data_IF_639362057430
#
_entry.id   IF_639362057430
#
_cell.length_a   1.000
_cell.length_b   1.000
_cell.length_c   1.000
_cell.angle_alpha   90.00
_cell.angle_beta   90.00
_cell.angle_gamma   90.00
#
_symmetry.space_group_name_H-M   'P 1'
#
loop_
_entity.id
_entity.type
_entity.pdbx_description
1 polymer ?
#
# COMPACT_ATOMS: atom_id res chain seq x y z
N UNK A 1 -0.44 10.77 -77.73
CA UNK A 1 -0.70 8.92 -77.59
C UNK A 1 0.88 8.47 -76.55
N UNK A 2 2.34 8.63 -76.60
CA UNK A 2 3.08 8.73 -75.40
C UNK A 2 2.48 9.40 -73.97
N UNK A 3 1.56 10.04 -73.69
CA UNK A 3 1.76 10.66 -72.56
C UNK A 3 0.76 9.66 -71.56
N UNK A 4 -0.30 9.01 -72.16
CA UNK A 4 -1.15 7.98 -71.68
C UNK A 4 -0.53 6.94 -70.60
N UNK A 5 0.59 5.96 -71.98
CA UNK A 5 1.23 4.95 -71.18
C UNK A 5 2.74 5.32 -70.01
N UNK A 6 3.24 6.57 -70.07
CA UNK A 6 4.14 7.19 -68.93
C UNK A 6 2.93 6.85 -67.39
N UNK A 7 1.91 7.48 -67.38
CA UNK A 7 0.98 7.04 -66.44
C UNK A 7 0.40 6.06 -66.11
N UNK A 8 0.51 5.44 -66.61
CA UNK A 8 -0.33 3.94 -66.74
C UNK A 8 1.09 2.46 -66.38
N UNK A 9 2.43 3.02 -66.41
CA UNK A 9 3.15 2.57 -66.29
C UNK A 9 3.55 2.05 -64.73
N UNK A 10 3.39 2.67 -63.61
CA UNK A 10 3.90 2.18 -62.73
C UNK A 10 2.63 1.90 -62.11
N UNK A 11 1.07 1.99 -62.78
CA UNK A 11 0.30 0.64 -61.99
C UNK A 11 -0.03 -0.58 -62.78
N UNK A 12 0.72 -0.65 -63.90
CA UNK A 12 1.17 -2.00 -64.69
C UNK A 12 2.43 -2.85 -63.67
N UNK A 13 3.52 -2.03 -63.45
CA UNK A 13 4.43 -2.34 -62.32
C UNK A 13 4.00 -3.13 -61.15
N UNK A 14 2.98 -2.41 -60.31
CA UNK A 14 2.32 -2.44 -59.29
C UNK A 14 1.46 -3.58 -59.30
N UNK A 15 0.48 -3.75 -60.65
CA UNK A 15 -0.12 -5.02 -61.09
C UNK A 15 0.25 -6.22 -61.60
N UNK A 16 1.62 -6.40 -61.67
CA UNK A 16 2.68 -7.19 -62.28
C UNK A 16 2.30 -8.19 -61.34
N UNK A 17 2.63 -9.90 -62.28
CA UNK A 17 3.10 -11.41 -61.52
C UNK A 17 3.49 -11.22 -60.06
N UNK A 18 4.77 -10.78 -60.30
CA UNK A 18 5.94 -10.76 -59.38
C UNK A 18 5.18 -9.61 -58.14
N UNK A 19 4.81 -8.36 -58.18
CA UNK A 19 3.98 -7.87 -57.02
C UNK A 19 2.95 -8.25 -56.36
N UNK A 20 2.41 -8.87 -57.39
CA UNK A 20 1.04 -9.53 -57.12
C UNK A 20 1.23 -10.47 -56.06
N UNK A 21 2.23 -11.51 -56.22
CA UNK A 21 2.54 -12.25 -55.01
C UNK A 21 3.34 -12.07 -54.22
N UNK A 22 4.05 -10.72 -54.29
CA UNK A 22 4.81 -9.86 -52.63
C UNK A 22 3.74 -9.60 -52.10
N UNK A 23 2.47 -8.82 -52.69
CA UNK A 23 1.43 -8.39 -51.88
C UNK A 23 0.99 -9.62 -51.36
N UNK A 24 0.54 -10.69 -51.45
CA UNK A 24 -0.31 -11.50 -51.15
C UNK A 24 0.19 -12.51 -49.74
N UNK A 25 1.93 -12.37 -50.08
CA UNK A 25 2.82 -13.06 -49.07
C UNK A 25 2.61 -12.02 -47.99
N UNK A 26 2.51 -10.56 -48.11
CA UNK A 26 3.00 -9.61 -47.42
C UNK A 26 1.72 -9.67 -46.45
N UNK A 27 0.58 -9.50 -47.19
CA UNK A 27 -0.72 -9.45 -46.18
C UNK A 27 -0.70 -10.97 -45.59
N UNK A 28 -0.21 -11.96 -45.67
CA UNK A 28 -0.30 -13.32 -44.90
C UNK A 28 0.17 -13.09 -44.03
N UNK A 29 1.77 -12.79 -44.14
CA UNK A 29 2.89 -12.55 -43.23
C UNK A 29 1.78 -11.50 -42.05
N UNK A 30 1.31 -10.24 -42.72
CA UNK A 30 0.78 -9.23 -41.94
C UNK A 30 -0.57 -9.98 -41.05
N UNK A 31 -1.53 -10.56 -41.61
CA UNK A 31 -2.09 -10.83 -40.41
C UNK A 31 -1.81 -12.04 -39.66
N UNK A 32 -0.97 -12.59 -39.83
CA UNK A 32 -0.47 -14.00 -39.44
C UNK A 32 0.41 -13.66 -38.09
N UNK A 33 1.48 -12.22 -38.20
CA UNK A 33 1.34 -11.43 -37.61
C UNK A 33 0.68 -10.86 -36.80
N UNK A 34 -0.12 -10.15 -36.79
CA UNK A 34 -1.44 -9.24 -36.13
C UNK A 34 -1.40 -10.41 -35.22
N UNK A 35 -2.19 -11.89 -35.92
CA UNK A 35 -3.16 -12.63 -34.95
C UNK A 35 -2.49 -13.21 -33.97
N UNK A 36 -0.72 -13.51 -34.00
CA UNK A 36 0.21 -13.85 -33.11
C UNK A 36 0.57 -13.08 -31.68
N UNK A 37 0.58 -11.48 -32.73
CA UNK A 37 0.58 -10.71 -31.50
C UNK A 37 -0.42 -10.27 -30.60
N UNK A 38 -1.58 -10.09 -31.17
CA UNK A 38 -3.03 -10.13 -30.33
C UNK A 38 -2.87 -11.82 -29.64
N UNK A 39 -3.34 -12.76 -29.65
CA UNK A 39 -2.53 -13.74 -28.93
C UNK A 39 -1.83 -13.47 -27.68
N UNK A 40 -0.52 -12.99 -27.99
CA UNK A 40 0.24 -12.93 -27.38
C UNK A 40 0.23 -12.21 -26.38
N UNK A 41 -0.47 -10.57 -26.63
CA UNK A 41 -0.80 -9.85 -25.85
C UNK A 41 -1.91 -10.23 -24.68
N UNK A 42 -2.78 -10.45 -25.32
CA UNK A 42 -3.69 -11.32 -24.75
C UNK A 42 -3.23 -12.53 -23.31
N UNK A 43 -2.35 -13.49 -23.58
CA UNK A 43 -1.61 -14.46 -22.71
C UNK A 43 -1.12 -13.75 -21.80
N UNK A 44 -0.56 -12.66 -22.48
CA UNK A 44 0.62 -12.11 -21.05
C UNK A 44 -0.43 -10.75 -20.15
N UNK A 45 -1.20 -10.51 -20.85
CA UNK A 45 -2.07 -9.75 -20.11
C UNK A 45 -3.08 -10.74 -18.87
N UNK A 46 -3.54 -11.66 -19.16
CA UNK A 46 -4.12 -12.87 -18.52
C UNK A 46 -2.87 -13.67 -17.52
N UNK A 47 -1.82 -13.38 -18.40
CA UNK A 47 -0.17 -14.52 -16.72
C UNK A 47 -0.48 -13.03 -16.34
N UNK A 48 -0.26 -11.61 -16.27
CA UNK A 48 0.29 -10.97 -15.43
C UNK A 48 -1.02 -10.84 -14.40
N UNK A 49 -2.18 -10.84 -14.38
CA UNK A 49 -3.60 -10.72 -13.59
C UNK A 49 -3.58 -11.90 -12.78
N UNK A 50 -2.98 -13.07 -13.57
CA UNK A 50 -2.98 -14.61 -12.60
C UNK A 50 -2.22 -14.52 -11.79
N UNK A 51 -1.28 -13.90 -12.22
CA UNK A 51 0.58 -14.08 -11.61
C UNK A 51 0.88 -13.31 -10.48
N UNK A 52 0.36 -11.95 -10.70
CA UNK A 52 0.81 -10.59 -9.96
C UNK A 52 -0.16 -10.45 -9.05
N UNK A 53 -0.61 -10.70 -7.64
CA UNK A 53 -1.31 -10.36 -6.68
C UNK A 53 -1.29 -8.85 -6.43
N UNK A 54 -2.22 -9.03 -5.68
CA UNK A 54 -2.38 -7.39 -5.28
C UNK A 54 -1.38 -6.90 -4.05
N UNK A 55 -0.97 -5.42 -4.54
CA UNK A 55 0.79 -4.80 -4.15
C UNK A 55 0.64 -4.60 -2.02
N UNK A 56 -0.51 -4.84 -2.21
CA UNK A 56 -0.23 -4.39 -0.51
C UNK A 56 -1.96 -3.73 -0.17
N UNK A 57 -2.48 -3.54 1.04
CA UNK A 57 -3.53 -3.10 2.01
C UNK A 57 -3.15 -2.20 2.58
N UNK A 58 -3.97 -0.98 2.45
CA UNK A 58 -3.86 0.23 3.31
C UNK A 58 -5.15 0.39 4.56
N UNK A 59 -4.66 0.52 5.93
CA UNK A 59 -6.09 0.35 6.55
C UNK A 59 -5.60 1.13 7.25
N UNK A 60 -6.66 2.21 7.78
CA UNK A 60 -6.97 3.30 8.67
C UNK A 60 -7.06 2.62 9.82
N UNK A 61 -5.99 3.40 11.41
CA UNK A 61 -6.14 3.06 12.62
C UNK A 61 -7.01 4.01 13.34
N UNK A 62 -7.83 3.57 13.90
CA UNK A 62 -8.70 4.36 14.95
C UNK A 62 -7.97 4.05 16.18
N UNK A 63 -7.30 4.93 16.61
CA UNK A 63 -6.51 4.80 18.42
C UNK A 63 -7.78 5.20 19.35
N UNK A 64 -8.12 3.77 20.00
CA UNK A 64 -8.59 4.31 21.39
C UNK A 64 -8.02 4.96 22.59
N UNK A 65 -8.30 5.92 22.78
CA UNK A 65 -7.90 6.78 24.10
C UNK A 65 -8.50 5.98 25.72
N UNK A 66 -7.80 6.58 26.90
CA UNK A 66 -8.72 6.35 27.94
C UNK A 66 -8.72 4.81 28.57
N UNK A 67 -8.58 3.30 27.71
CA UNK A 67 -8.75 2.74 28.08
C UNK A 67 -7.67 1.62 28.70
N UNK A 68 -6.74 2.37 28.45
CA UNK A 68 -5.39 1.85 29.36
C UNK A 68 -3.80 2.67 29.33
N UNK A 69 -2.83 2.27 29.77
CA UNK A 69 -1.92 3.42 30.06
C UNK A 69 -1.39 4.06 28.46
N UNK A 70 -1.80 3.42 27.43
CA UNK A 70 -1.24 3.95 26.33
C UNK A 70 -2.59 3.40 25.15
N UNK A 71 -2.46 4.98 23.55
CA UNK A 71 -3.31 4.45 22.95
C UNK A 71 -3.04 2.91 22.37
N UNK A 72 -4.36 2.68 21.53
CA UNK A 72 -4.50 1.38 21.11
C UNK A 72 -5.31 1.27 20.58
N UNK A 73 -5.23 0.09 19.62
CA UNK A 73 -5.59 -0.03 17.97
C UNK A 73 -5.83 -1.09 17.53
N UNK A 74 -6.88 -2.17 17.24
CA UNK A 74 -7.37 -3.30 17.05
C UNK A 74 -7.66 -2.87 15.15
N UNK A 75 -6.82 -3.91 14.44
CA UNK A 75 -6.84 -3.47 12.80
C UNK A 75 -7.63 -4.73 11.89
N UNK A 76 -8.42 -5.07 11.46
CA UNK A 76 -8.48 -6.36 10.51
C UNK A 76 -7.79 -6.11 9.52
N UNK A 77 -6.81 -7.27 9.33
CA UNK A 77 -6.19 -7.38 8.01
C UNK A 77 -7.56 -8.23 6.96
N UNK A 78 -7.28 -8.20 5.72
CA UNK A 78 -8.07 -9.18 5.35
C UNK A 78 -7.23 -9.20 3.73
N UNK A 79 -6.87 -10.30 2.94
CA UNK A 79 -6.61 -10.02 2.05
C UNK A 79 -4.88 -10.72 1.72
N UNK A 80 -4.38 -11.33 2.67
CA UNK A 80 -3.03 -11.23 3.05
C UNK A 80 -2.63 -12.83 2.10
N UNK A 81 -1.82 -13.21 1.37
CA UNK A 81 -1.10 -14.53 0.24
C UNK A 81 -0.50 -14.41 1.17
N UNK A 82 -0.66 -16.09 1.32
CA UNK A 82 0.89 -16.91 2.43
C UNK A 82 1.93 -16.92 1.20
N UNK A 83 3.09 -17.49 1.99
CA UNK A 83 4.34 -17.86 1.33
C UNK A 83 4.61 -16.12 0.66
N UNK A 84 4.28 -14.98 0.58
CA UNK A 84 4.41 -14.09 0.09
C UNK A 84 5.19 -13.06 1.11
N UNK A 85 6.55 -12.60 0.92
CA UNK A 85 7.01 -11.90 1.91
C UNK A 85 5.94 -10.14 1.90
N UNK A 86 5.90 -9.87 3.03
CA UNK A 86 5.26 -7.94 3.60
C UNK A 86 6.27 -7.26 4.08
N UNK A 87 6.19 -6.09 4.37
CA UNK A 87 6.68 -4.94 4.56
C UNK A 87 5.50 -4.01 5.92
N UNK A 88 5.68 -3.98 6.64
CA UNK A 88 4.21 -3.21 7.39
C UNK A 88 5.35 -2.13 7.53
N UNK A 89 4.45 -0.60 7.00
CA UNK A 89 4.77 0.53 7.58
C UNK A 89 3.60 1.17 8.30
N UNK A 90 3.92 2.14 9.53
CA UNK A 90 2.67 2.97 9.75
C UNK A 90 3.03 4.37 9.89
N UNK A 91 2.18 5.03 8.96
CA UNK A 91 1.78 6.68 8.99
C UNK A 91 0.93 7.24 10.07
N UNK A 92 2.30 8.13 10.58
CA UNK A 92 0.89 8.82 12.25
C UNK A 92 1.16 10.14 11.74
N UNK A 93 0.11 10.95 11.79
CA UNK A 93 -0.27 12.29 11.41
C UNK A 93 -0.62 13.05 12.81
N UNK A 94 0.51 13.89 13.21
CA UNK A 94 0.60 14.51 14.06
C UNK A 94 0.23 15.86 14.28
N UNK A 95 -0.20 16.30 14.90
CA UNK A 95 0.10 18.14 16.05
C UNK A 95 1.52 18.26 15.68
N UNK A 96 1.65 19.65 15.91
CA UNK A 96 2.80 20.19 16.45
C UNK A 96 2.09 21.03 17.86
N UNK A 97 1.64 20.32 18.56
CA UNK A 97 1.50 20.62 19.88
C UNK A 97 2.30 20.68 20.89
N UNK A 98 2.28 21.49 22.12
CA UNK A 98 3.31 21.62 22.95
C UNK A 98 3.75 20.02 23.82
N UNK A 99 2.12 19.41 24.26
CA UNK A 99 2.04 18.09 24.75
C UNK A 99 3.16 16.84 23.70
N UNK A 100 2.80 17.25 22.34
CA UNK A 100 3.70 16.40 21.33
C UNK A 100 5.14 16.27 21.01
N UNK A 101 5.44 17.98 21.26
CA UNK A 101 6.77 18.21 20.84
C UNK A 101 7.55 17.85 22.14
N UNK A 102 7.28 17.76 23.47
CA UNK A 102 7.61 17.25 24.44
C UNK A 102 7.67 15.77 24.96
N UNK A 103 7.05 15.37 24.01
CA UNK A 103 7.15 13.42 24.43
C UNK A 103 8.61 12.67 24.48
N UNK A 104 9.24 12.91 23.33
CA UNK A 104 10.62 12.52 23.19
C UNK A 104 9.90 11.11 22.31
N UNK A 105 11.37 10.64 22.60
CA UNK A 105 10.93 9.31 21.87
C UNK A 105 9.70 8.21 22.67
N UNK A 106 9.23 7.67 21.62
CA UNK A 106 8.12 6.36 22.01
C UNK A 106 8.45 5.31 21.08
N UNK A 107 7.69 4.41 22.09
CA UNK A 107 8.02 2.95 21.54
C UNK A 107 6.61 2.78 20.37
N UNK A 108 6.30 2.19 19.19
CA UNK A 108 5.32 1.74 18.54
C UNK A 108 5.44 -0.32 18.59
N UNK A 109 4.63 -0.61 19.30
CA UNK A 109 4.43 -2.13 18.87
C UNK A 109 3.48 -2.63 18.27
N UNK A 110 3.46 -3.65 17.55
CA UNK A 110 3.12 -3.97 16.62
C UNK A 110 3.11 -5.35 16.85
N UNK A 111 1.15 -6.04 17.43
CA UNK A 111 1.01 -7.49 17.24
C UNK A 111 0.45 -8.10 16.30
N UNK A 112 0.75 -9.29 15.64
CA UNK A 112 -0.16 -9.57 14.61
C UNK A 112 -0.64 -11.21 14.97
N UNK A 113 -1.88 -10.78 14.56
CA UNK A 113 -2.98 -12.02 15.44
C UNK A 113 -3.76 -12.97 14.36
N UNK A 114 -3.33 -14.37 14.35
CA UNK A 114 -4.03 -15.26 14.21
C UNK A 114 -5.57 -15.16 13.48
N UNK A 115 -6.25 -15.58 12.45
CA UNK A 115 -7.68 -16.12 12.29
C UNK A 115 -8.19 -16.62 13.08
N UNK A 116 -7.73 -17.33 14.13
CA UNK A 116 -8.14 -18.19 15.68
C UNK A 116 -8.80 -17.03 16.64
N UNK A 117 -8.13 -15.85 16.16
CA UNK A 117 -8.24 -14.73 17.39
C UNK A 117 -9.67 -13.74 17.25
N UNK A 118 -10.31 -14.18 18.19
CA UNK A 118 -12.14 -13.90 18.08
C UNK A 118 -12.17 -12.40 18.40
N UNK A 119 -12.06 -11.41 18.41
CA UNK A 119 -12.63 -10.18 19.20
C UNK A 119 -13.47 -9.58 19.69
N UNK A 120 -13.54 -9.58 20.95
CA UNK A 120 -15.05 -8.96 21.77
C UNK A 120 -15.75 -8.14 21.25
N UNK A 121 -16.62 -8.10 20.53
CA UNK A 121 -17.55 -6.81 20.19
C UNK A 121 -18.10 -6.28 21.26
N UNK A 122 -17.17 -5.47 21.74
CA UNK A 122 -18.04 -4.39 23.00
C UNK A 122 -19.41 -3.80 22.32
N UNK A 123 -20.63 -4.19 23.08
CA UNK A 123 -22.02 -3.79 22.15
C UNK A 123 -21.56 -2.09 22.54
N UNK A 124 -22.42 -1.32 22.01
CA UNK A 124 -22.35 0.40 21.98
C UNK A 124 -23.24 0.53 22.95
N UNK A 125 -22.73 0.86 24.12
CA UNK A 125 -23.43 1.68 25.96
C UNK A 125 -24.90 2.25 24.94
N UNK A 126 -25.90 1.76 24.98
CA UNK A 126 -27.00 2.29 25.45
C UNK A 126 -27.11 3.28 26.51
N UNK A 127 -26.58 4.34 26.58
CA UNK A 127 -27.13 5.20 27.60
C UNK A 127 -26.42 5.28 28.97
N UNK A 128 -25.61 6.18 29.35
CA UNK A 128 -24.65 6.45 30.52
C UNK A 128 -24.13 5.23 31.54
N UNK A 129 -23.66 4.15 30.90
CA UNK A 129 -22.66 3.31 31.23
C UNK A 129 -21.35 4.11 31.87
N UNK A 130 -20.54 4.16 33.21
CA UNK A 130 -19.12 4.08 32.67
C UNK A 130 -18.28 3.02 31.62
N UNK A 131 -17.88 3.19 30.80
CA UNK A 131 -17.60 2.10 29.66
C UNK A 131 -16.31 1.21 30.46
N UNK A 132 -16.93 -0.26 30.78
CA UNK A 132 -15.58 -0.82 31.25
C UNK A 132 -14.31 -1.26 30.48
N UNK A 133 -13.16 -0.50 30.99
CA UNK A 133 -11.82 -0.58 30.03
C UNK A 133 -11.59 -1.66 29.11
N UNK A 134 -11.67 -1.40 28.04
CA UNK A 134 -12.27 -2.68 26.97
C UNK A 134 -10.28 -3.05 26.43
N UNK A 135 -9.22 -2.58 26.98
CA UNK A 135 -7.76 -3.24 26.81
C UNK A 135 -7.83 -3.67 28.42
N UNK A 136 -8.85 -4.25 28.89
CA UNK A 136 -8.39 -4.76 30.17
C UNK A 136 -9.05 -6.41 29.57
N UNK A 137 -10.00 -6.44 28.55
CA UNK A 137 -10.77 -7.36 27.85
C UNK A 137 -9.92 -8.14 26.93
N UNK A 138 -9.36 -7.09 26.00
CA UNK A 138 -8.89 -7.41 24.32
C UNK A 138 -7.83 -8.26 25.30
N UNK A 139 -6.56 -8.16 25.81
CA UNK A 139 -5.37 -8.61 26.29
C UNK A 139 -5.91 -10.00 27.27
N UNK A 140 -7.24 -10.46 27.97
CA UNK A 140 -7.45 -11.32 28.56
C UNK A 140 -7.96 -12.40 27.15
N UNK A 141 -8.36 -11.69 26.33
CA UNK A 141 -8.90 -12.99 25.09
C UNK A 141 -7.51 -13.17 24.13
N UNK A 142 -6.64 -12.62 24.15
CA UNK A 142 -5.11 -12.79 23.41
C UNK A 142 -4.60 -13.69 24.20
N UNK A 143 -4.58 -15.00 23.89
CA UNK A 143 -3.84 -16.01 24.18
C UNK A 143 -2.39 -16.49 23.42
N UNK A 144 -1.51 -16.80 24.06
CA UNK A 144 0.02 -17.08 23.64
C UNK A 144 -0.38 -17.70 22.09
N UNK A 145 -1.51 -18.91 21.70
CA UNK A 145 -1.40 -19.46 20.67
C UNK A 145 -1.78 -18.62 19.22
N UNK A 146 -2.53 -17.39 19.64
CA UNK A 146 -3.11 -16.52 18.65
C UNK A 146 -1.93 -15.47 18.76
N UNK A 147 -1.23 -15.27 18.87
CA UNK A 147 0.37 -14.44 18.59
C UNK A 147 1.06 -15.08 17.08
N UNK A 148 0.95 -14.14 16.54
CA UNK A 148 1.70 -15.11 15.55
C UNK A 148 3.31 -14.94 15.08
N UNK A 149 3.17 -12.92 15.32
CA UNK A 149 4.27 -12.33 15.56
C UNK A 149 4.23 -11.09 15.99
N UNK A 150 5.28 -10.12 16.84
CA UNK A 150 5.42 -9.13 17.71
C UNK A 150 6.45 -8.63 17.39
N UNK A 151 6.19 -7.32 17.17
CA UNK A 151 7.10 -6.38 16.63
C UNK A 151 7.70 -4.62 17.65
N UNK A 152 8.47 -4.17 17.75
CA UNK A 152 8.76 -2.55 18.47
C UNK A 152 9.39 -2.48 17.92
N UNK A 153 9.23 -0.92 17.49
CA UNK A 153 9.99 0.09 17.24
C UNK A 153 9.86 1.09 17.23
N UNK A 154 11.10 2.08 17.92
CA UNK A 154 11.01 2.95 18.29
C UNK A 154 10.50 4.56 17.39
N UNK A 155 9.81 5.19 17.71
CA UNK A 155 9.33 6.71 16.50
C UNK A 155 10.07 8.01 17.67
N UNK A 156 10.15 9.20 16.94
CA UNK A 156 10.42 10.43 17.31
C UNK A 156 9.70 11.19 16.50
N UNK A 157 9.18 12.10 16.91
CA UNK A 157 8.29 13.53 16.12
C UNK A 157 9.80 14.14 15.68
N UNK A 158 9.54 14.39 14.08
CA UNK A 158 10.80 15.14 13.94
C UNK A 158 10.95 16.36 14.49
N UNK A 159 12.47 16.44 14.87
CA UNK A 159 12.38 18.10 15.64
C UNK A 159 12.73 18.87 15.00
N UNK A 160 12.08 20.45 15.11
CA UNK A 160 13.08 21.83 14.53
C UNK A 160 13.64 22.26 15.57
N UNK A 161 13.90 23.46 14.98
CA UNK A 161 14.62 24.69 16.53
C UNK A 161 13.52 25.52 16.33
N UNK A 162 13.31 25.94 17.31
CA UNK A 162 12.45 27.56 17.46
C UNK A 162 12.71 28.55 16.69
N UNK A 163 13.97 28.79 16.18
CA UNK A 163 14.16 30.05 15.19
C UNK A 163 13.43 29.25 13.98
N UNK A 164 13.83 28.09 13.65
CA UNK A 164 13.39 27.40 12.19
C UNK A 164 11.99 27.42 12.36
N UNK A 165 11.49 26.83 13.07
CA UNK A 165 10.11 27.02 13.16
C UNK A 165 9.30 28.46 13.34
N UNK A 166 9.23 29.63 13.95
CA UNK A 166 9.24 30.29 13.71
C UNK A 166 9.54 31.18 12.47
N UNK A 167 10.44 31.38 12.06
CA UNK A 167 11.20 31.89 10.50
C UNK A 167 10.25 30.79 9.51
N UNK A 168 9.92 29.93 9.42
CA UNK A 168 8.87 29.03 8.23
C UNK A 168 7.21 29.19 8.40
N UNK A 169 6.90 29.51 9.96
CA UNK A 169 5.64 30.31 10.15
C UNK A 169 5.68 31.75 9.78
N UNK A 170 6.36 32.67 9.59
CA UNK A 170 6.31 33.86 9.28
C UNK A 170 6.31 34.15 7.94
N UNK A 171 7.27 33.22 7.21
CA UNK A 171 7.25 33.18 5.74
C UNK A 171 6.01 32.36 5.18
N UNK A 172 5.43 31.84 5.74
CA UNK A 172 4.37 30.59 5.75
C UNK A 172 3.10 31.37 5.73
N UNK A 173 2.83 32.61 6.75
CA UNK A 173 1.61 33.02 7.45
C UNK A 173 0.46 33.36 6.02
N UNK A 174 0.84 33.84 5.31
CA UNK A 174 -0.18 33.77 3.94
C UNK A 174 -0.86 32.67 3.79
N UNK A 175 0.00 31.67 3.67
CA UNK A 175 -0.70 30.42 3.46
C UNK A 175 -1.75 29.82 4.29
N UNK A 176 -1.08 29.90 5.12
CA UNK A 176 -2.11 29.37 6.39
C UNK A 176 -2.74 30.12 6.97
N UNK A 177 -3.72 31.53 6.48
CA UNK A 177 -4.89 32.25 6.08
C UNK A 177 -5.74 31.73 5.37
N UNK A 178 -4.91 31.59 4.19
CA UNK A 178 -5.86 31.39 2.68
C UNK A 178 -6.28 29.60 3.10
N UNK A 179 -5.74 29.44 4.26
CA UNK A 179 -6.15 27.30 4.86
C UNK A 179 -5.04 26.98 3.70
N UNK A 180 -4.18 26.86 2.79
CA UNK A 180 -3.95 26.32 1.98
C UNK A 180 -2.21 25.71 2.59
N UNK A 181 -2.40 25.74 3.48
CA UNK A 181 -1.25 24.69 3.88
C UNK A 181 -1.91 24.66 6.01
N UNK A 182 -1.44 23.75 6.65
CA UNK A 182 -1.30 23.11 8.06
C UNK A 182 -0.59 22.38 9.30
N UNK A 183 -0.36 22.92 9.94
CA UNK A 183 0.75 22.27 10.74
C UNK A 183 0.72 21.17 11.28
N UNK A 184 0.93 20.18 10.48
CA UNK A 184 1.22 18.88 11.00
C UNK A 184 2.62 18.11 10.66
N UNK A 185 2.42 17.14 11.42
CA UNK A 185 4.00 16.68 11.53
C UNK A 185 3.61 15.19 10.70
N UNK A 186 4.21 14.57 9.78
CA UNK A 186 4.02 12.92 9.55
C UNK A 186 5.34 12.23 9.64
N UNK A 187 4.81 11.03 10.19
CA UNK A 187 6.07 10.38 10.70
C UNK A 187 5.57 8.76 10.43
N UNK A 188 6.30 8.33 9.18
CA UNK A 188 6.39 7.13 8.94
C UNK A 188 7.72 6.09 9.32
N UNK A 189 7.22 5.19 10.16
CA UNK A 189 7.49 3.98 10.48
C UNK A 189 7.73 2.61 9.73
N UNK A 190 8.63 1.98 9.52
CA UNK A 190 8.62 0.37 8.83
C UNK A 190 8.72 -0.37 10.42
N UNK A 191 8.06 -0.81 10.77
CA UNK A 191 7.69 -1.58 12.01
C UNK A 191 8.39 -3.29 11.41
N UNK A 192 7.66 -3.53 10.06
CA UNK A 192 8.50 -5.27 9.95
C UNK A 192 8.60 -5.26 8.96
N UNK A 193 9.66 -5.75 8.38
CA UNK A 193 10.71 -6.36 7.15
C UNK A 193 10.55 -8.01 7.07
N UNK A 194 9.78 -8.31 5.77
CA UNK A 194 10.51 -9.12 4.97
C UNK A 194 9.48 -10.27 5.47
N UNK A 195 8.05 -9.96 6.25
CA UNK A 195 7.69 -11.35 6.64
C UNK A 195 6.51 -11.86 5.87
N UNK A 196 7.27 -13.35 6.12
CA UNK A 196 6.33 -14.50 5.40
C UNK A 196 5.92 -15.57 6.26
N UNK A 197 4.66 -15.35 5.72
CA UNK A 197 3.31 -16.26 6.45
C UNK A 197 3.35 -17.33 5.87
N UNK A 198 3.97 -18.94 5.85
CA UNK A 198 4.28 -20.09 5.31
C UNK A 198 2.69 -21.03 5.71
N UNK A 199 2.29 -20.90 6.42
CA UNK A 199 1.08 -21.75 6.37
C UNK A 199 -0.34 -21.05 5.99
N UNK A 200 -1.38 -21.29 5.71
CA UNK A 200 -2.07 -20.55 5.69
C UNK A 200 -3.08 -19.56 6.84
N UNK A 201 -3.03 -20.92 8.14
CA UNK A 201 -3.43 -20.46 9.44
C UNK A 201 -2.17 -19.91 10.20
N UNK A 202 -1.18 -19.06 9.39
CA UNK A 202 -0.10 -18.00 10.08
C UNK A 202 -0.62 -16.76 9.29
N UNK A 203 -1.32 -16.86 8.89
CA UNK A 203 -1.70 -15.77 7.44
C UNK A 203 -2.57 -14.84 8.86
N UNK A 204 -2.01 -13.18 9.38
CA UNK A 204 -2.53 -12.80 10.36
C UNK A 204 -4.03 -12.36 9.71
N UNK A 205 -4.84 -12.18 10.77
CA UNK A 205 -6.09 -12.05 10.47
C UNK A 205 -6.72 -10.52 10.98
N UNK A 206 -5.67 -10.42 12.15
CA UNK A 206 -6.08 -9.00 13.07
C UNK A 206 -4.56 -8.56 13.19
N UNK A 207 -4.19 -6.82 13.56
CA UNK A 207 -2.98 -6.29 13.84
C UNK A 207 -3.62 -5.78 15.09
N UNK A 208 -2.78 -5.63 16.28
CA UNK A 208 -3.38 -4.74 17.11
C UNK A 208 -1.98 -4.01 17.05
N UNK A 209 -2.22 -2.52 17.43
CA UNK A 209 -0.87 -1.77 17.37
C UNK A 209 -1.51 -0.98 19.24
N UNK A 210 -0.46 -1.01 19.92
CA UNK A 210 0.36 -0.06 20.99
C UNK A 210 0.92 1.08 20.33
N UNK A 211 0.55 2.52 21.21
CA UNK A 211 1.43 3.35 21.23
C UNK A 211 1.94 3.82 22.72
N UNK A 212 3.28 3.28 22.54
CA UNK A 212 3.61 3.44 24.16
C UNK A 212 4.47 4.98 24.46
N UNK A 213 3.88 5.77 24.41
CA UNK A 213 3.63 7.38 24.17
C UNK A 213 2.84 7.80 25.44
N UNK A 214 2.60 7.37 26.15
CA UNK A 214 1.28 7.45 27.42
C UNK A 214 -0.07 7.99 26.39
N UNK A 215 -1.28 8.77 27.17
CA UNK A 215 -2.51 9.19 26.86
C UNK A 215 -2.70 10.24 26.21
N UNK A 216 -0.94 11.28 26.78
CA UNK A 216 -1.14 12.78 26.16
C UNK A 216 -0.38 12.65 24.88
N UNK A 217 -0.05 12.12 24.16
CA UNK A 217 0.35 11.88 22.94
C UNK A 217 -1.45 12.17 21.49
N UNK A 218 -1.37 13.23 20.92
CA UNK A 218 -2.16 13.40 19.96
C UNK A 218 -2.21 12.86 18.74
N UNK A 219 -2.77 12.23 18.08
CA UNK A 219 -3.21 11.79 17.08
C UNK A 219 -3.55 12.60 16.17
N UNK A 220 -3.98 13.48 14.51
CA UNK A 220 -5.20 13.31 13.82
C UNK A 220 -5.62 11.67 12.57
N UNK A 221 -4.57 11.37 12.44
CA UNK A 221 -5.07 9.80 11.87
C UNK A 221 -3.56 9.00 11.92
N UNK A 222 -3.86 7.76 11.54
CA UNK A 222 -2.96 7.13 11.69
C UNK A 222 -3.47 6.09 10.17
N UNK A 223 -2.34 5.40 9.80
CA UNK A 223 -2.50 4.41 8.21
C UNK A 223 -1.40 3.64 8.51
N UNK A 224 -2.17 2.02 8.77
CA UNK A 224 -0.83 1.51 8.34
C UNK A 224 -1.09 0.70 7.04
N UNK A 225 0.11 0.39 6.32
CA UNK A 225 0.45 0.01 4.80
C UNK A 225 0.64 -1.66 4.98
N UNK A 226 0.49 -2.33 4.85
CA UNK A 226 1.23 -3.57 4.70
C UNK A 226 1.12 -3.93 2.91
N UNK A 227 2.98 -3.47 2.58
CA UNK A 227 3.27 -3.93 0.89
C UNK A 227 3.89 -5.34 0.82
N UNK A 228 3.17 -6.08 -0.29
CA UNK A 228 4.29 -7.07 -0.48
C UNK A 228 5.18 -6.76 -1.44
N UNK A 229 6.24 -7.82 -0.95
CA UNK A 229 7.74 -7.44 -1.16
C UNK A 229 7.72 -8.97 -2.68
N UNK A 230 7.62 -8.30 -4.29
CA UNK A 230 8.12 -8.86 -5.31
C UNK A 230 9.12 -9.37 -4.90
N UNK A 231 9.91 -10.34 -5.50
CA UNK A 231 10.74 -10.53 -5.71
C UNK A 231 10.80 -11.30 -6.96
N UNK A 232 12.29 -11.81 -8.02
CA UNK A 232 12.39 -12.09 -9.03
C UNK A 232 11.26 -11.82 -10.48
N UNK A 233 10.83 -12.79 -11.17
CA UNK A 233 9.90 -12.54 -12.41
C UNK A 233 8.87 -11.73 -12.00
N UNK A 234 8.10 -11.46 -10.64
CA UNK A 234 7.01 -11.15 -10.37
C UNK A 234 7.52 -9.50 -9.97
N UNK A 235 8.54 -9.11 -9.45
CA UNK A 235 9.46 -7.81 -9.34
C UNK A 235 9.71 -7.22 -10.81
N UNK A 236 10.10 -7.79 -11.79
CA UNK A 236 10.30 -7.50 -12.90
C UNK A 236 9.12 -7.31 -14.00
N UNK A 237 8.54 -8.38 -14.09
CA UNK A 237 6.96 -7.84 -14.51
C UNK A 237 6.24 -6.54 -13.69
N UNK A 238 6.55 -6.07 -12.30
CA UNK A 238 5.52 -5.21 -12.04
C UNK A 238 6.67 -3.85 -12.70
N UNK A 239 7.68 -3.71 -12.54
CA UNK A 239 8.47 -2.68 -12.46
C UNK A 239 8.18 -2.52 -14.07
N UNK A 240 8.51 -3.54 -15.03
CA UNK A 240 8.50 -3.25 -16.51
C UNK A 240 7.79 -3.73 -17.24
N UNK A 241 6.46 -2.84 -16.77
CA UNK A 241 4.98 -3.78 -17.62
C UNK A 241 4.99 -4.11 -19.42
N UNK A 242 5.82 -3.14 -19.32
CA UNK A 242 6.01 -3.04 -21.35
C UNK A 242 7.28 -4.00 -21.50
N UNK A 243 8.48 -4.03 -21.39
CA UNK A 243 9.04 -4.61 -21.48
C UNK A 243 9.04 -6.51 -21.01
N UNK A 244 8.34 -6.38 -20.25
CA UNK A 244 7.92 -7.74 -19.94
C UNK A 244 6.78 -8.59 -21.00
N UNK A 245 6.19 -7.72 -22.15
CA UNK A 245 5.25 -8.04 -22.78
C UNK A 245 5.41 -7.99 -24.25
N UNK A 246 6.77 -7.92 -24.22
CA UNK A 246 7.58 -8.23 -25.76
C UNK A 246 9.24 -9.09 -25.80
#
# INVERSE_FOLDING_TARGET
MVVKDLVLTPFRVATSKPAQKTYINLILFLSTSLTLLGLSTLAYVLFYYLYVPQIGIERPIHLQYGDGPHPHALIPLTSLVPSQPYTIHLTLTLPRSPPNLTLGPFMLALTLLSSSYKPIVVPTPTIHVHPLPTLSLYLTSIQEPDIIHTVRRPALIPYTSRLVSLSTRILGLPLYILGLRTETSTLEVELAENLVFNRKDGVPAYAMLEVQAGQTLQVYDATMYVRARFGGLRWWMWNHRILSAF
#
